data_IF_758823344735
#
_entry.id   IF_758823344735
#
_cell.length_a   1.000
_cell.length_b   1.000
_cell.length_c   1.000
_cell.angle_alpha   90.00
_cell.angle_beta   90.00
_cell.angle_gamma   90.00
#
_symmetry.space_group_name_H-M   'P 1'
#
loop_
_entity.id
_entity.type
_entity.pdbx_description
1 polymer ?
#
# COMPACT_ATOMS: atom_id res chain seq x y z
N UNK A 1 27.47 30.06 -15.90
CA UNK A 1 27.50 29.59 -17.12
C UNK A 1 27.29 28.61 -16.55
N UNK A 2 25.56 28.06 -16.88
CA UNK A 2 24.79 27.22 -16.73
C UNK A 2 25.29 26.00 -17.52
N UNK A 3 25.64 24.38 -16.82
CA UNK A 3 26.08 23.53 -17.83
C UNK A 3 25.11 22.76 -18.23
N UNK A 4 24.54 22.28 -19.47
CA UNK A 4 23.51 21.64 -19.92
C UNK A 4 23.50 20.13 -19.83
N UNK A 5 22.90 19.83 -18.85
CA UNK A 5 23.12 18.17 -18.47
C UNK A 5 22.46 17.56 -19.69
N UNK A 6 22.95 16.14 -19.37
CA UNK A 6 22.15 15.22 -20.15
C UNK A 6 20.89 14.98 -19.82
N UNK A 7 20.22 15.12 -18.98
CA UNK A 7 18.93 15.66 -17.92
C UNK A 7 18.06 16.53 -19.21
N UNK A 8 18.59 17.87 -19.58
CA UNK A 8 18.32 18.93 -20.22
C UNK A 8 18.05 19.26 -21.88
N UNK A 9 18.94 17.90 -22.14
CA UNK A 9 19.14 17.60 -24.06
C UNK A 9 17.26 17.15 -24.61
N UNK A 10 16.26 17.17 -23.99
CA UNK A 10 15.53 16.54 -24.34
C UNK A 10 14.17 17.17 -23.75
N UNK A 11 14.51 18.70 -23.46
CA UNK A 11 13.64 19.71 -22.97
C UNK A 11 13.08 20.90 -24.13
N UNK A 12 12.38 20.42 -24.63
CA UNK A 12 11.80 21.36 -25.73
C UNK A 12 12.34 22.96 -25.49
N UNK A 13 11.99 23.77 -24.33
CA UNK A 13 12.29 25.15 -23.81
C UNK A 13 12.59 25.15 -22.19
N UNK A 14 13.36 24.37 -22.22
CA UNK A 14 14.09 23.96 -20.84
C UNK A 14 13.20 24.65 -19.05
N UNK A 15 11.89 24.52 -19.69
CA UNK A 15 10.92 25.14 -18.54
C UNK A 15 11.07 23.53 -17.50
N UNK A 16 10.67 24.38 -16.34
CA UNK A 16 10.64 23.83 -15.23
C UNK A 16 9.69 22.64 -15.59
N UNK A 17 9.97 21.18 -15.07
CA UNK A 17 8.55 20.59 -15.28
C UNK A 17 7.44 20.92 -14.23
N UNK A 18 6.12 20.90 -15.19
CA UNK A 18 5.03 21.76 -14.52
C UNK A 18 4.32 21.36 -13.23
N UNK A 19 5.33 20.38 -12.46
CA UNK A 19 5.44 19.82 -11.34
C UNK A 19 6.30 20.65 -10.53
N UNK A 20 7.02 21.15 -9.50
CA UNK A 20 7.42 21.23 -8.75
C UNK A 20 8.47 20.19 -8.25
N UNK A 21 9.38 21.08 -7.69
CA UNK A 21 10.13 19.17 -6.93
C UNK A 21 9.26 18.34 -5.86
N UNK A 22 9.65 16.86 -5.95
CA UNK A 22 8.55 16.23 -4.83
C UNK A 22 8.57 16.38 -3.45
N UNK A 23 7.53 17.12 -2.75
CA UNK A 23 7.31 17.73 -1.51
C UNK A 23 7.37 16.37 -0.44
N UNK A 24 6.92 15.49 -0.88
CA UNK A 24 6.24 14.65 -0.14
C UNK A 24 7.09 13.53 -0.09
N UNK A 25 8.00 13.61 0.59
CA UNK A 25 8.78 12.27 0.94
C UNK A 25 8.19 10.57 1.33
N UNK A 26 8.71 9.74 0.52
CA UNK A 26 8.41 8.34 1.09
C UNK A 26 8.43 8.24 2.71
N UNK A 27 7.55 8.21 3.59
CA UNK A 27 7.52 8.73 4.56
C UNK A 27 7.76 6.43 5.81
N UNK A 28 7.19 5.68 4.70
CA UNK A 28 7.28 4.88 5.03
C UNK A 28 7.87 3.48 3.93
N UNK A 29 8.23 2.54 4.79
CA UNK A 29 8.68 1.20 3.41
C UNK A 29 7.43 0.86 2.66
N UNK A 30 7.53 0.70 1.29
CA UNK A 30 6.44 0.39 0.78
C UNK A 30 6.05 -0.60 0.14
N UNK A 31 7.69 -1.64 0.82
CA UNK A 31 7.48 -3.05 0.63
C UNK A 31 6.57 -3.68 1.70
N UNK A 32 6.89 -2.87 3.06
CA UNK A 32 6.14 -3.35 4.04
C UNK A 32 4.88 -3.15 4.64
N UNK A 33 4.13 -1.39 3.87
CA UNK A 33 3.05 -1.16 3.53
C UNK A 33 2.24 -2.25 2.52
N UNK A 34 2.70 -2.63 1.31
CA UNK A 34 2.07 -3.74 0.02
C UNK A 34 1.74 -4.72 1.05
N UNK A 35 2.86 -5.51 2.30
CA UNK A 35 2.66 -6.72 2.73
C UNK A 35 1.25 -6.61 3.81
N UNK A 36 1.48 -5.18 4.10
CA UNK A 36 0.50 -5.58 5.34
C UNK A 36 -0.90 -4.80 4.67
N UNK A 37 -1.31 -4.21 3.64
CA UNK A 37 -2.16 -4.28 2.92
C UNK A 37 -2.87 -5.41 2.30
N UNK A 38 -2.09 -6.54 1.97
CA UNK A 38 -2.33 -8.00 1.75
C UNK A 38 -3.27 -8.61 2.57
N UNK A 39 -2.74 -8.44 4.14
CA UNK A 39 -3.83 -8.99 5.14
C UNK A 39 -4.41 -8.02 6.12
N UNK A 40 -4.75 -6.31 5.61
CA UNK A 40 -5.88 -5.37 6.20
C UNK A 40 -6.69 -5.65 5.22
N UNK A 41 -6.74 -5.62 3.76
CA UNK A 41 -7.87 -5.27 3.11
C UNK A 41 -8.79 -7.25 3.34
N UNK A 42 -8.65 -7.87 3.20
CA UNK A 42 -9.16 -9.24 3.42
C UNK A 42 -9.67 -9.34 4.77
N UNK A 43 -9.01 -9.01 5.74
CA UNK A 43 -9.46 -8.66 6.70
C UNK A 43 -10.60 -7.67 7.43
N UNK A 44 -10.83 -6.72 6.77
CA UNK A 44 -11.81 -5.48 6.45
C UNK A 44 -12.79 -6.29 5.92
N UNK A 45 -12.55 -6.65 5.10
CA UNK A 45 -14.18 -7.18 3.82
C UNK A 45 -14.33 -8.42 4.61
N UNK A 46 -13.66 -9.04 5.63
CA UNK A 46 -14.29 -10.27 6.34
C UNK A 46 -15.12 -9.80 7.41
N UNK A 47 -15.11 -8.41 8.19
CA UNK A 47 -15.81 -7.91 9.04
C UNK A 47 -17.05 -7.37 8.51
N UNK A 48 -16.94 -6.62 7.15
CA UNK A 48 -18.19 -6.25 6.81
C UNK A 48 -19.09 -7.38 6.31
N UNK A 49 -18.27 -8.80 6.24
CA UNK A 49 -19.44 -9.59 5.92
C UNK A 49 -19.85 -10.19 7.24
N UNK A 50 -19.47 -10.19 8.20
CA UNK A 50 -19.48 -10.77 9.80
C UNK A 50 -20.32 -10.91 9.95
N UNK A 51 -21.71 -9.80 9.81
CA UNK A 51 -22.70 -9.63 10.19
C UNK A 51 -23.80 -10.46 9.34
N UNK A 52 -23.60 -10.83 8.42
CA UNK A 52 -24.39 -11.69 7.78
C UNK A 52 -24.43 -13.12 8.18
N UNK A 53 -22.94 -13.56 8.61
CA UNK A 53 -22.84 -14.67 8.72
C UNK A 53 -24.10 -15.63 10.44
N UNK A 54 -24.65 -16.58 9.77
CA UNK A 54 -26.27 -17.21 10.41
C UNK A 54 -25.57 -17.87 11.23
N UNK A 55 -24.52 -19.11 11.13
CA UNK A 55 -24.17 -20.01 11.72
C UNK A 55 -22.75 -20.47 11.85
N UNK A 56 -22.46 -20.60 12.89
CA UNK A 56 -20.61 -20.88 13.35
C UNK A 56 -20.42 -19.74 12.87
N UNK A 57 -20.63 -18.15 13.54
CA UNK A 57 -20.01 -17.10 13.49
C UNK A 57 -18.57 -16.77 14.30
N UNK A 58 -18.44 -17.24 15.38
CA UNK A 58 -17.74 -17.36 16.87
C UNK A 58 -16.26 -18.08 15.90
N UNK A 59 -16.68 -19.22 15.53
CA UNK A 59 -15.67 -20.35 14.62
C UNK A 59 -15.20 -20.02 13.68
N UNK A 60 -15.74 -19.61 12.77
CA UNK A 60 -15.28 -18.94 11.08
C UNK A 60 -14.54 -17.62 11.77
N UNK A 61 -14.95 -16.64 12.48
CA UNK A 61 -14.45 -15.33 12.91
C UNK A 61 -12.90 -16.27 13.66
N UNK A 62 -12.74 -16.64 14.62
CA UNK A 62 -11.48 -17.13 15.11
C UNK A 62 -10.90 -18.30 13.93
N UNK A 63 -11.19 -18.95 12.99
CA UNK A 63 -10.79 -19.64 12.06
C UNK A 63 -9.70 -18.39 11.28
N UNK A 64 -10.47 -17.88 11.00
CA UNK A 64 -9.71 -16.55 9.77
C UNK A 64 -9.02 -15.62 10.98
N UNK A 65 -9.23 -14.94 11.83
CA UNK A 65 -8.73 -14.23 12.26
C UNK A 65 -6.87 -14.99 12.73
N UNK A 66 -7.37 -16.13 12.95
CA UNK A 66 -5.81 -17.00 12.99
C UNK A 66 -5.08 -17.39 11.79
N UNK A 67 -5.82 -17.77 10.60
CA UNK A 67 -5.48 -17.85 9.53
C UNK A 67 -4.57 -16.20 8.77
N UNK A 68 -5.30 -15.52 9.76
CA UNK A 68 -4.55 -14.31 8.68
C UNK A 68 -3.42 -13.87 9.46
N UNK A 69 -3.52 -13.44 10.90
CA UNK A 69 -2.65 -13.89 11.68
C UNK A 69 -1.43 -14.46 11.49
N UNK A 70 -1.69 -15.73 11.39
CA UNK A 70 -0.43 -16.83 10.75
C UNK A 70 -0.09 -15.87 9.76
N UNK A 71 -0.28 -15.80 8.47
CA UNK A 71 0.09 -15.07 6.84
C UNK A 71 1.04 -14.35 7.33
N UNK A 72 0.19 -13.10 8.00
CA UNK A 72 1.00 -11.51 8.19
C UNK A 72 2.20 -11.91 9.13
N UNK A 73 2.78 -12.70 10.27
CA UNK A 73 3.62 -13.04 11.02
C UNK A 73 4.75 -13.99 10.22
N UNK A 74 4.41 -14.54 9.30
CA UNK A 74 5.75 -14.99 8.50
C UNK A 74 6.00 -14.60 7.34
N UNK A 75 4.70 -13.86 6.84
CA UNK A 75 5.34 -12.94 5.82
C UNK A 75 5.84 -11.57 5.96
#
# INVERSE_FOLDING_TARGET
>A
MHRIGWFDAFRENGDPTWFGENRTPVVFDLQIFALASMFIIPFIAFLIILPGVRHYRIASTIAFVLSVTVGAVIL
#
